data_IF_237748989106
#
_entry.id   IF_237748989106
#
_cell.length_a   1.000
_cell.length_b   1.000
_cell.length_c   1.000
_cell.angle_alpha   90.00
_cell.angle_beta   90.00
_cell.angle_gamma   90.00
#
_symmetry.space_group_name_H-M   'P 1'
#
loop_
_entity.id
_entity.type
_entity.pdbx_description
1 polymer ?
#
# COMPACT_ATOMS: atom_id res chain seq x y z
N UNK A 1 15.81 0.34 36.80
CA UNK A 1 15.74 -0.93 35.79
C UNK A 1 14.44 -0.31 34.95
N UNK A 2 15.11 -0.43 33.64
CA UNK A 2 14.46 0.15 31.84
C UNK A 2 13.82 -1.17 31.82
N UNK A 3 12.21 -0.95 31.65
CA UNK A 3 11.53 -2.36 31.66
C UNK A 3 11.48 -1.45 29.96
N UNK A 4 12.10 -3.02 29.22
CA UNK A 4 12.04 -2.94 27.61
C UNK A 4 10.89 -3.24 27.20
N UNK A 5 9.96 -2.67 26.58
CA UNK A 5 9.12 -2.47 25.66
C UNK A 5 9.47 -3.46 24.66
N UNK A 6 9.54 -5.04 24.64
CA UNK A 6 8.97 -5.96 24.18
C UNK A 6 7.73 -5.75 23.85
N UNK A 7 7.73 -5.13 22.20
CA UNK A 7 6.18 -4.53 21.34
C UNK A 7 6.01 -5.96 20.79
N UNK A 8 4.88 -6.67 20.97
CA UNK A 8 4.58 -8.19 20.38
C UNK A 8 4.35 -7.87 18.98
N UNK A 9 5.59 -8.22 17.87
CA UNK A 9 5.29 -7.86 16.55
C UNK A 9 4.15 -9.04 15.96
N UNK A 10 3.28 -9.44 16.90
CA UNK A 10 2.17 -9.95 16.31
C UNK A 10 1.13 -9.20 15.57
N UNK A 11 1.17 -8.85 14.04
CA UNK A 11 0.04 -8.37 13.83
C UNK A 11 -1.04 -9.67 13.37
N UNK A 12 -2.23 -9.17 14.18
CA UNK A 12 -3.31 -10.52 14.25
C UNK A 12 -4.91 -10.25 12.77
N UNK A 13 -4.08 -10.35 11.54
CA UNK A 13 -5.03 -10.29 10.56
C UNK A 13 -5.91 -11.43 9.99
N UNK A 14 -6.39 -11.57 9.93
CA UNK A 14 -7.22 -13.00 9.93
C UNK A 14 -7.21 -13.30 8.56
N UNK A 15 -6.98 -12.48 7.16
CA UNK A 15 -6.83 -12.27 5.36
C UNK A 15 -5.82 -10.95 5.30
N UNK A 16 -4.83 -11.43 4.48
CA UNK A 16 -4.94 -10.75 3.43
C UNK A 16 -4.82 -10.83 1.80
N UNK A 17 -4.52 -9.91 1.27
CA UNK A 17 -4.51 -9.57 -0.82
C UNK A 17 -3.87 -8.97 -0.92
N UNK A 18 -2.95 -9.55 -1.75
CA UNK A 18 -1.74 -8.24 -2.22
C UNK A 18 -2.28 -8.50 -3.84
N UNK A 19 -2.31 -7.57 -4.64
CA UNK A 19 -2.96 -7.52 -6.24
C UNK A 19 -2.04 -6.06 -7.12
N UNK A 20 -1.72 -5.87 -7.75
CA UNK A 20 -1.51 -4.67 -8.35
C UNK A 20 -2.02 -3.49 -8.02
N UNK A 21 -0.69 -2.49 -7.22
CA UNK A 21 -1.05 -1.51 -6.97
C UNK A 21 -2.26 -1.29 -5.82
N UNK A 22 -2.30 -2.40 -5.21
CA UNK A 22 -3.71 -2.51 -3.64
C UNK A 22 -2.92 -3.79 -2.96
N UNK A 23 -3.13 -3.34 -1.64
CA UNK A 23 -2.37 -4.27 -0.67
C UNK A 23 -3.33 -4.27 0.74
N UNK A 24 -4.00 -5.04 0.90
CA UNK A 24 -5.36 -5.12 2.10
C UNK A 24 -5.02 -6.06 2.66
N UNK A 25 -5.83 -5.73 3.99
CA UNK A 25 -6.16 -6.81 5.34
C UNK A 25 -7.16 -6.66 5.85
N UNK A 26 -7.71 -8.19 6.13
CA UNK A 26 -9.16 -8.48 6.56
C UNK A 26 -8.64 -8.54 8.39
N UNK A 27 -9.67 -7.81 9.30
CA UNK A 27 -9.58 -8.43 10.99
C UNK A 27 -9.47 -7.41 11.50
N UNK A 28 -8.79 -7.39 12.29
CA UNK A 28 -8.77 -6.06 13.39
C UNK A 28 -8.00 -5.04 12.60
N UNK A 29 -8.31 -4.11 13.33
CA UNK A 29 -8.11 -2.10 12.76
C UNK A 29 -7.47 -2.17 14.24
N UNK A 30 -6.21 -1.47 14.64
CA UNK A 30 -5.54 -1.56 15.56
C UNK A 30 -5.75 -0.01 15.80
N UNK A 31 -5.23 0.34 17.11
CA UNK A 31 -4.70 1.82 17.55
C UNK A 31 -2.98 1.83 17.04
N UNK A 32 -2.75 3.12 16.02
CA UNK A 32 -1.31 3.17 15.49
C UNK A 32 -0.42 4.37 16.56
N UNK A 33 0.91 4.53 16.26
CA UNK A 33 1.33 5.82 16.83
C UNK A 33 1.09 6.56 15.37
N UNK A 34 1.15 8.21 15.41
CA UNK A 34 1.34 8.66 14.14
C UNK A 34 2.47 8.43 13.10
N UNK A 35 1.94 8.75 11.72
CA UNK A 35 3.17 8.06 10.52
C UNK A 35 2.41 8.67 9.50
N UNK A 36 3.09 8.35 8.36
CA UNK A 36 2.28 8.84 7.15
C UNK A 36 3.36 7.61 6.16
N UNK A 37 2.69 7.31 5.32
CA UNK A 37 3.08 6.57 3.62
C UNK A 37 2.70 7.29 2.80
N UNK A 38 2.94 6.12 1.56
CA UNK A 38 2.31 6.91 0.36
C UNK A 38 1.14 6.38 -0.30
N UNK A 39 0.65 5.47 0.27
CA UNK A 39 -0.59 4.86 0.02
C UNK A 39 -1.69 5.33 0.20
N UNK A 40 -2.91 5.43 -0.83
CA UNK A 40 -4.21 5.80 -0.06
C UNK A 40 -4.51 4.78 0.91
N UNK A 41 -4.65 5.08 1.85
CA UNK A 41 -5.08 4.07 2.80
C UNK A 41 -6.89 3.73 3.40
N UNK A 42 -7.59 3.38 3.17
CA UNK A 42 -8.88 3.12 3.44
C UNK A 42 -8.91 2.20 4.17
N UNK A 43 -9.60 3.04 5.53
CA UNK A 43 -9.81 1.83 6.11
C UNK A 43 -11.70 1.71 6.10
N UNK A 44 -12.17 0.48 6.00
CA UNK A 44 -13.84 0.00 5.76
C UNK A 44 -13.89 -0.54 7.32
N UNK A 45 -14.80 -0.47 8.08
CA UNK A 45 -14.96 -0.86 9.27
C UNK A 45 -16.39 -1.24 9.67
N UNK A 46 -17.00 -2.35 10.36
CA UNK A 46 -18.14 -2.50 11.14
C UNK A 46 -18.64 -1.54 11.90
N UNK A 47 -17.59 -0.63 12.52
CA UNK A 47 -18.10 0.07 13.83
C UNK A 47 -17.42 1.44 13.76
N UNK A 48 -17.74 2.81 13.54
CA UNK A 48 -16.89 3.84 13.37
C UNK A 48 -15.59 3.48 13.64
N UNK A 49 -14.24 3.95 12.63
CA UNK A 49 -13.08 3.78 13.43
C UNK A 49 -12.52 5.63 13.45
N UNK A 50 -12.08 5.76 14.44
CA UNK A 50 -11.38 7.65 14.77
C UNK A 50 -9.65 7.13 14.27
N UNK A 51 -9.53 8.33 12.65
CA UNK A 51 -8.47 8.69 12.58
C UNK A 51 -7.86 10.11 13.59
N UNK A 52 -7.06 10.03 13.34
CA UNK A 52 -6.32 12.00 14.08
C UNK A 52 -5.49 12.24 12.89
N UNK A 53 -5.39 13.40 12.50
CA UNK A 53 -4.33 13.62 11.24
C UNK A 53 -3.40 14.52 12.21
N UNK A 54 -2.30 15.08 11.27
CA UNK A 54 -1.42 15.79 11.93
C UNK A 54 -1.29 17.41 12.72
N UNK A 55 -2.65 17.95 12.26
CA UNK A 55 -3.46 19.02 13.04
C UNK A 55 -4.32 18.77 13.77
N UNK A 56 -4.15 17.25 14.56
CA UNK A 56 -4.97 17.30 15.75
C UNK A 56 -6.88 17.19 14.83
N UNK A 57 -7.30 16.97 14.10
CA UNK A 57 -8.82 16.96 13.60
C UNK A 57 -9.27 15.51 13.89
N UNK A 58 -10.04 14.89 13.86
CA UNK A 58 -10.97 13.61 14.45
C UNK A 58 -11.88 13.92 12.89
N UNK A 59 -11.05 12.17 12.56
CA UNK A 59 -11.87 11.53 11.46
C UNK A 59 -12.80 10.66 12.06
N UNK A 60 -14.14 10.42 12.13
CA UNK A 60 -14.64 9.29 12.79
C UNK A 60 -15.65 9.09 11.63
N UNK A 61 -15.82 7.47 10.80
CA UNK A 61 -16.59 7.19 9.98
C UNK A 61 -16.33 5.72 10.01
N UNK A 62 -17.62 4.74 9.50
CA UNK A 62 -17.32 3.50 8.80
C UNK A 62 -16.51 2.93 7.77
N UNK A 63 -16.26 4.58 6.78
CA UNK A 63 -15.42 4.05 5.98
C UNK A 63 -14.48 5.54 6.05
N UNK A 64 -12.95 5.26 5.93
CA UNK A 64 -11.77 6.47 6.44
C UNK A 64 -11.16 6.27 5.29
N UNK A 65 -10.72 7.35 4.53
CA UNK A 65 -10.05 7.58 3.44
C UNK A 65 -8.86 8.51 3.99
N UNK A 66 -7.51 8.38 4.20
CA UNK A 66 -6.65 8.94 4.74
C UNK A 66 -5.75 9.15 3.50
N UNK A 67 -5.65 10.69 2.53
CA UNK A 67 -4.73 10.63 1.43
C UNK A 67 -3.43 10.44 1.89
N UNK A 68 -2.79 9.75 0.61
CA UNK A 68 -1.19 9.56 0.70
C UNK A 68 -0.40 10.88 1.16
N UNK A 69 0.64 10.28 1.77
CA UNK A 69 2.03 10.74 2.85
C UNK A 69 0.91 11.85 3.54
N UNK A 70 -0.27 12.22 3.79
CA UNK A 70 -0.94 12.63 5.20
C UNK A 70 -0.35 11.73 6.53
N UNK A 71 0.00 12.53 7.57
CA UNK A 71 0.41 12.11 8.50
C UNK A 71 -0.94 12.16 9.63
N UNK A 72 -0.78 10.48 9.60
CA UNK A 72 -1.79 10.26 10.59
C UNK A 72 -2.19 9.60 11.82
N UNK A 73 -2.30 8.93 12.51
CA UNK A 73 -3.11 7.74 13.64
C UNK A 73 -4.00 7.35 14.00
N UNK A 74 -4.24 6.30 14.12
CA UNK A 74 -5.40 5.36 14.44
C UNK A 74 -5.42 5.46 15.67
N UNK A 75 -6.69 6.05 16.49
CA UNK A 75 -6.88 6.14 18.03
C UNK A 75 -8.57 4.81 18.59
N UNK A 76 -8.67 4.40 17.69
CA UNK A 76 -10.34 3.16 18.02
C UNK A 76 -9.54 2.22 17.61
N UNK A 77 -10.06 1.20 18.56
CA UNK A 77 -9.94 -0.13 17.39
C UNK A 77 -11.01 -0.87 16.77
N UNK A 78 -11.31 -1.16 15.88
CA UNK A 78 -12.17 -1.79 15.33
C UNK A 78 -12.39 -3.11 14.27
N UNK A 79 -13.13 -3.69 14.08
CA UNK A 79 -13.05 -4.56 13.13
C UNK A 79 -13.58 -4.35 11.51
N UNK A 80 -12.98 -5.12 10.26
CA UNK A 80 -12.82 -4.55 9.06
C UNK A 80 -12.02 -4.56 8.32
N UNK A 81 -11.54 -4.35 6.98
CA UNK A 81 -10.33 -4.18 5.86
C UNK A 81 -9.35 -2.72 5.91
N UNK A 82 -8.42 -3.40 6.07
CA UNK A 82 -7.78 -1.98 5.71
C UNK A 82 -7.01 -2.13 4.59
N UNK A 83 -7.39 -1.33 3.15
CA UNK A 83 -6.79 -1.36 1.76
C UNK A 83 -5.75 -0.14 1.85
N UNK A 84 -4.80 -0.34 1.40
CA UNK A 84 -3.17 0.60 0.66
C UNK A 84 -3.48 0.57 -0.35
N UNK A 85 -4.07 1.70 -2.01
CA UNK A 85 -4.32 1.77 -2.39
C UNK A 85 -2.92 2.51 -3.00
N UNK A 86 -2.29 2.28 -4.01
CA UNK A 86 -1.62 2.78 -4.64
C UNK A 86 -1.90 4.18 -5.53
N UNK A 87 -1.54 5.43 -5.13
CA UNK A 87 -2.51 6.62 -5.86
C UNK A 87 -1.82 6.33 -7.41
N UNK A 88 -1.11 5.72 -7.46
CA UNK A 88 -1.19 6.53 -9.00
C UNK A 88 -2.13 5.08 -10.07
N UNK A 89 -2.95 4.55 -9.41
CA UNK A 89 -4.04 3.32 -10.06
C UNK A 89 -5.26 4.18 -9.94
N UNK A 90 -5.90 3.52 -11.16
CA UNK A 90 -7.54 4.69 -11.08
C UNK A 90 -7.67 4.46 -9.64
N UNK A 91 -7.84 3.03 -8.98
CA UNK A 91 -8.44 3.02 -7.84
C UNK A 91 -8.29 3.80 -6.44
N UNK A 92 -7.07 4.20 -6.47
CA UNK A 92 -6.28 5.16 -5.74
C UNK A 92 -5.94 6.46 -5.92
N UNK A 93 -6.31 6.87 -7.13
CA UNK A 93 -6.20 8.08 -7.94
C UNK A 93 -7.80 8.73 -7.18
N UNK A 94 -8.77 7.57 -7.29
CA UNK A 94 -10.46 7.86 -7.34
C UNK A 94 -10.92 8.11 -5.57
N UNK A 95 -9.91 7.43 -5.10
CA UNK A 95 -9.72 7.31 -3.52
C UNK A 95 -9.27 8.48 -2.65
N UNK A 96 -7.94 9.45 -3.45
CA UNK A 96 -7.70 10.49 -3.36
C UNK A 96 -8.84 11.51 -3.49
N UNK A 97 -9.04 11.58 -4.53
CA UNK A 97 -10.55 12.51 -5.09
C UNK A 97 -11.58 12.74 -4.11
N UNK A 98 -12.38 11.45 -3.35
CA UNK A 98 -12.69 11.17 -2.83
C UNK A 98 -12.69 12.42 -1.40
N UNK A 99 -11.28 11.46 -0.96
CA UNK A 99 -10.79 12.35 0.37
C UNK A 99 -11.20 14.08 0.33
N UNK A 100 -10.34 14.18 -0.91
CA UNK A 100 -10.35 15.77 -0.66
C UNK A 100 -11.28 16.49 -1.43
N UNK A 101 -12.65 15.87 -1.60
CA UNK A 101 -13.83 16.48 -2.11
C UNK A 101 -14.59 16.48 -1.00
N UNK A 102 -14.51 15.47 0.26
CA UNK A 102 -15.23 14.91 0.82
C UNK A 102 -14.95 14.80 2.29
N UNK A 103 -13.85 15.05 2.47
CA UNK A 103 -12.82 14.91 3.57
C UNK A 103 -12.77 13.34 3.94
N UNK A 104 -11.92 13.25 5.27
CA UNK A 104 -11.42 11.97 5.33
C UNK A 104 -12.66 11.02 5.70
N UNK A 105 -13.40 11.15 6.44
CA UNK A 105 -14.33 10.02 6.67
C UNK A 105 -15.57 10.40 5.91
N UNK A 106 -15.82 9.49 5.17
CA UNK A 106 -16.91 9.15 3.89
C UNK A 106 -18.13 8.64 4.72
N UNK A 107 -18.59 8.81 5.51
CA UNK A 107 -20.12 8.15 5.88
C UNK A 107 -21.19 8.21 4.55
N UNK A 108 -21.01 8.97 3.53
CA UNK A 108 -22.17 9.06 1.83
C UNK A 108 -22.56 7.70 1.78
N UNK A 109 -21.67 6.64 1.80
CA UNK A 109 -21.51 5.64 1.29
C UNK A 109 -21.15 3.95 1.60
N UNK A 110 -22.39 4.18 2.78
CA UNK A 110 -21.51 3.13 3.58
C UNK A 110 -22.06 1.44 3.00
N UNK A 111 -20.36 0.75 3.13
CA UNK A 111 -20.54 -0.29 2.00
C UNK A 111 -21.67 -1.70 3.02
N UNK A 112 -22.09 -2.55 2.20
CA UNK A 112 -23.77 -2.67 2.59
C UNK A 112 -23.20 -3.98 3.35
N UNK A 113 -23.42 -3.98 4.97
CA UNK A 113 -22.63 -5.26 5.92
C UNK A 113 -22.39 -6.59 5.63
N UNK A 114 -23.36 -7.30 4.27
CA UNK A 114 -22.87 -8.29 3.74
C UNK A 114 -22.08 -8.42 2.85
N UNK A 115 -21.11 -6.93 2.41
CA UNK A 115 -19.96 -7.25 1.56
C UNK A 115 -19.01 -7.46 2.72
N UNK A 116 -19.30 -6.55 4.26
CA UNK A 116 -18.26 -6.73 4.80
C UNK A 116 -18.01 -8.33 5.42
N UNK A 117 -18.78 -8.86 5.19
CA UNK A 117 -19.06 -10.29 5.47
C UNK A 117 -18.47 -11.07 4.77
N UNK A 118 -17.79 -10.55 3.60
CA UNK A 118 -17.87 -11.62 2.63
C UNK A 118 -16.12 -11.48 2.87
N UNK A 119 -15.50 -12.93 2.29
CA UNK A 119 -13.70 -12.80 1.77
C UNK A 119 -12.94 -11.27 1.43
N UNK A 120 -11.98 -10.66 1.95
CA UNK A 120 -11.41 -10.02 1.22
C UNK A 120 -11.44 -9.88 0.13
N UNK A 121 -10.95 -10.74 -0.77
CA UNK A 121 -11.13 -10.41 -1.85
C UNK A 121 -12.61 -9.70 -2.78
N UNK A 122 -12.96 -10.30 -2.48
CA UNK A 122 -14.87 -9.62 -3.02
C UNK A 122 -15.29 -8.15 -2.38
N UNK A 123 -14.73 -7.92 -0.80
CA UNK A 123 -14.44 -6.73 -0.46
C UNK A 123 -13.18 -5.81 -1.43
N UNK A 124 -12.66 -5.83 -2.01
CA UNK A 124 -11.50 -5.39 -2.17
C UNK A 124 -12.04 -5.09 -3.91
N UNK A 125 -13.05 -6.36 -4.47
CA UNK A 125 -13.28 -6.32 -5.92
C UNK A 125 -14.41 -5.23 -5.90
N UNK A 126 -15.30 -5.09 -5.05
CA UNK A 126 -16.49 -3.95 -4.90
C UNK A 126 -15.99 -2.71 -4.91
N UNK A 127 -15.04 -2.36 -3.69
CA UNK A 127 -14.60 -1.59 -3.13
C UNK A 127 -13.83 -0.12 -4.64
N UNK A 128 -13.07 -1.72 -5.09
CA UNK A 128 -12.18 -0.65 -6.66
C UNK A 128 -13.21 -0.93 -7.50
N UNK A 129 -14.39 -1.59 -7.73
CA UNK A 129 -15.08 -1.12 -8.92
C UNK A 129 -15.95 0.01 -8.75
N UNK A 130 -16.23 -0.02 -7.16
CA UNK A 130 -17.04 1.16 -6.96
C UNK A 130 -16.09 2.87 -7.27
N UNK A 131 -14.91 2.63 -6.84
CA UNK A 131 -14.51 3.58 -7.13
C UNK A 131 -13.50 3.78 -8.13
N UNK A 132 -13.58 3.13 -9.31
CA UNK A 132 -13.73 3.26 -10.72
C UNK A 132 -14.93 3.40 -11.45
N UNK A 133 -15.74 3.88 -10.72
CA UNK A 133 -17.41 3.90 -11.31
C UNK A 133 -17.65 5.52 -11.82
N UNK A 134 -16.14 6.40 -10.86
CA UNK A 134 -16.37 7.74 -11.55
C UNK A 134 -14.97 8.27 -11.61
N UNK A 135 -14.13 8.04 -12.59
CA UNK A 135 -12.35 8.22 -12.14
C UNK A 135 -12.17 9.60 -12.61
N UNK A 136 -11.05 10.06 -11.39
CA UNK A 136 -10.83 11.45 -11.79
C UNK A 136 -9.75 11.57 -13.43
N UNK A 137 -9.98 12.45 -13.87
CA UNK A 137 -9.08 12.77 -14.84
C UNK A 137 -7.57 12.73 -14.69
N UNK A 138 -7.18 11.43 -15.26
CA UNK A 138 -5.89 11.36 -15.48
C UNK A 138 -5.12 11.91 -15.13
N UNK A 139 -4.12 12.16 -14.21
CA UNK A 139 -2.91 13.76 -13.74
C UNK A 139 -2.35 13.75 -14.86
N UNK A 140 -2.20 15.13 -15.21
CA UNK A 140 -1.29 15.43 -16.77
C UNK A 140 0.16 15.63 -16.47
N UNK A 141 0.28 13.71 -16.72
CA UNK A 141 2.32 13.39 -16.55
C UNK A 141 3.02 13.94 -17.62
N UNK A 142 4.04 13.64 -17.08
CA UNK A 142 5.36 14.07 -18.46
C UNK A 142 5.39 12.76 -18.86
N UNK A 143 5.22 12.14 -20.68
CA UNK A 143 5.31 11.14 -21.57
C UNK A 143 6.55 10.09 -20.87
N UNK A 144 7.66 10.73 -20.31
CA UNK A 144 8.94 9.78 -19.68
C UNK A 144 8.39 9.28 -18.23
N UNK A 145 7.91 10.13 -17.30
CA UNK A 145 7.13 9.41 -16.41
C UNK A 145 6.15 8.52 -16.58
N UNK A 146 5.32 8.37 -16.77
CA UNK A 146 4.27 7.32 -17.60
C UNK A 146 5.22 6.04 -18.29
N UNK A 147 5.85 6.45 -19.36
CA UNK A 147 7.22 5.44 -19.83
C UNK A 147 7.76 4.76 -18.46
N UNK A 148 8.20 5.03 -17.46
CA UNK A 148 8.99 4.93 -16.46
C UNK A 148 8.18 3.46 -15.70
N UNK A 149 6.86 4.43 -15.50
CA UNK A 149 5.69 2.99 -14.52
C UNK A 149 5.32 2.38 -15.29
N UNK A 150 5.25 2.47 -16.76
CA UNK A 150 5.09 0.76 -17.46
C UNK A 150 6.23 -0.10 -17.69
N UNK A 151 7.92 0.14 -17.70
CA UNK A 151 8.68 0.23 -18.01
C UNK A 151 8.84 -1.35 -16.32
N UNK A 152 8.84 0.08 -15.17
CA UNK A 152 9.23 -0.66 -13.79
C UNK A 152 9.01 -1.86 -13.79
N UNK A 153 7.77 -2.65 -13.55
CA UNK A 153 7.52 -3.84 -13.25
C UNK A 153 7.97 -5.07 -14.15
N UNK A 154 8.39 -4.68 -15.29
CA UNK A 154 8.81 -5.65 -15.85
C UNK A 154 10.78 -5.97 -15.69
N UNK A 155 11.30 -4.69 -15.21
CA UNK A 155 12.23 -4.23 -14.98
C UNK A 155 12.56 -4.65 -13.67
N UNK A 156 12.00 -4.85 -13.03
CA UNK A 156 12.47 -5.29 -11.76
C UNK A 156 12.32 -6.56 -11.37
N UNK A 157 11.75 -7.33 -11.82
CA UNK A 157 11.57 -8.57 -12.41
C UNK A 157 13.41 -9.37 -12.99
N UNK A 158 13.70 -8.43 -13.59
CA UNK A 158 14.80 -9.06 -14.61
C UNK A 158 16.01 -8.75 -13.49
N UNK A 159 15.88 -8.16 -12.46
CA UNK A 159 16.68 -7.94 -11.61
C UNK A 159 17.80 -6.16 -12.00
N UNK A 160 17.74 -6.30 -13.08
CA UNK A 160 18.77 -5.86 -14.03
C UNK A 160 18.66 -4.19 -13.28
N UNK A 161 17.56 -3.34 -12.33
CA UNK A 161 17.30 -2.11 -12.86
C UNK A 161 17.95 -1.22 -11.63
N UNK A 162 18.84 -0.32 -11.98
CA UNK A 162 19.31 0.86 -10.66
C UNK A 162 18.36 1.94 -11.32
N UNK A 163 17.79 3.40 -10.60
CA UNK A 163 16.75 4.02 -11.07
C UNK A 163 17.87 4.46 -12.05
N UNK A 164 18.69 4.88 -12.30
CA UNK A 164 19.93 5.28 -13.86
C UNK A 164 19.17 4.40 -15.34
N UNK A 165 19.09 3.09 -15.13
CA UNK A 165 18.80 2.65 -15.97
C UNK A 165 17.40 3.03 -16.71
N UNK A 166 16.26 3.00 -15.69
CA UNK A 166 14.99 4.02 -16.05
C UNK A 166 15.32 4.80 -16.79
N UNK A 167 16.17 5.89 -16.08
CA UNK A 167 16.15 7.01 -16.74
C UNK A 167 16.72 7.36 -18.38
N UNK A 168 18.19 6.32 -18.32
CA UNK A 168 18.43 6.27 -19.77
C UNK A 168 17.10 5.21 -20.78
N UNK A 169 16.35 4.75 -20.32
CA UNK A 169 15.36 3.85 -20.67
C UNK A 169 14.25 5.26 -21.58
N UNK A 170 14.37 6.20 -20.45
CA UNK A 170 12.94 7.26 -21.09
C UNK A 170 13.64 8.49 -21.47
N UNK A 171 15.17 8.27 -22.28
CA UNK A 171 15.97 9.69 -22.15
C UNK A 171 15.67 10.62 -21.89
N UNK A 172 15.76 10.36 -20.35
CA UNK A 172 16.37 11.50 -19.17
C UNK A 172 17.33 11.21 -17.86
N UNK A 173 17.83 12.15 -17.60
CA UNK A 173 19.01 12.15 -17.12
C UNK A 173 18.32 11.56 -15.16
N UNK A 174 18.94 10.97 -14.96
CA UNK A 174 19.00 10.05 -13.56
C UNK A 174 18.08 11.16 -12.61
N UNK A 175 18.62 12.32 -12.35
CA UNK A 175 18.33 13.37 -11.39
C UNK A 175 16.76 14.14 -11.68
N UNK A 176 16.86 14.29 -13.27
CA UNK A 176 15.62 15.13 -14.22
C UNK A 176 14.19 13.81 -13.64
N UNK A 177 14.43 12.53 -14.32
CA UNK A 177 13.65 11.08 -13.62
C UNK A 177 13.41 11.65 -12.36
N UNK A 178 14.16 11.08 -11.65
CA UNK A 178 13.73 11.54 -9.67
C UNK A 178 12.73 12.55 -9.90
N UNK A 179 13.38 13.90 -10.08
CA UNK A 179 12.76 15.13 -9.82
C UNK A 179 11.32 14.89 -10.12
N UNK A 180 10.87 14.91 -11.71
CA UNK A 180 9.69 14.38 -12.45
C UNK A 180 8.72 13.30 -11.87
N UNK A 181 9.68 12.39 -11.13
CA UNK A 181 8.49 11.06 -10.46
C UNK A 181 8.26 11.36 -8.99
N UNK A 182 9.18 12.11 -8.38
CA UNK A 182 8.82 12.56 -7.21
C UNK A 182 7.52 13.85 -7.05
N UNK A 183 7.67 14.70 -8.19
CA UNK A 183 6.89 15.51 -8.07
C UNK A 183 5.48 15.29 -8.74
N UNK A 184 5.47 14.30 -9.62
CA UNK A 184 4.05 14.05 -10.79
C UNK A 184 3.57 12.60 -9.89
N UNK A 185 4.18 11.53 -9.59
CA UNK A 185 3.98 9.70 -8.54
C UNK A 185 4.18 10.88 -7.49
N UNK A 186 4.63 11.70 -6.59
CA UNK A 186 4.80 11.96 -4.81
C UNK A 186 5.65 11.20 -4.32
N UNK A 187 6.23 9.69 -4.74
CA UNK A 187 7.43 9.24 -4.01
C UNK A 187 8.52 9.17 -5.31
N UNK A 188 9.84 9.47 -4.18
CA UNK A 188 10.84 8.85 -5.37
C UNK A 188 11.22 8.06 -5.99
N UNK A 189 11.56 7.85 -6.68
CA UNK A 189 11.78 6.69 -8.39
C UNK A 189 12.45 5.18 -7.20
N UNK A 190 13.01 5.28 -6.19
CA UNK A 190 14.28 3.90 -5.22
C UNK A 190 12.87 3.70 -4.76
N UNK A 191 11.95 4.00 -3.40
CA UNK A 191 10.83 3.83 -2.97
C UNK A 191 10.04 2.53 -3.75
N UNK A 192 9.79 3.38 -4.90
CA UNK A 192 8.50 2.91 -5.89
C UNK A 192 9.24 1.48 -6.30
N UNK A 193 10.20 1.25 -6.76
CA UNK A 193 11.02 0.12 -7.17
C UNK A 193 11.20 -1.24 -6.12
N UNK A 194 11.67 -0.44 -4.87
CA UNK A 194 11.26 -1.11 -3.46
C UNK A 194 10.14 -2.13 -3.23
N UNK A 195 9.32 -0.79 -3.70
CA UNK A 195 7.70 -1.44 -3.48
C UNK A 195 7.48 -2.42 -4.48
N UNK A 196 7.96 -2.50 -5.53
CA UNK A 196 7.68 -3.61 -6.64
C UNK A 196 8.53 -5.00 -6.58
N UNK A 197 9.64 -4.82 -5.87
CA UNK A 197 10.76 -6.01 -5.42
C UNK A 197 9.97 -6.50 -4.01
N UNK A 198 9.09 -5.95 -3.21
CA UNK A 198 9.17 -6.28 -2.19
C UNK A 198 7.63 -7.01 -2.34
N UNK A 199 6.68 -7.08 -3.34
CA UNK A 199 5.84 -8.00 -4.20
C UNK A 199 6.29 -9.18 -4.36
N UNK A 200 7.55 -8.92 -5.25
CA UNK A 200 7.87 -10.44 -5.56
C UNK A 200 8.29 -11.39 -4.71
N UNK A 201 8.87 -10.41 -3.53
CA UNK A 201 9.38 -11.40 -2.17
C UNK A 201 8.70 -11.94 -1.27
N UNK A 202 7.76 -11.15 -1.19
CA UNK A 202 6.42 -12.10 -1.03
C UNK A 202 5.76 -13.07 -1.69
N UNK A 203 5.55 -12.94 -2.83
CA UNK A 203 4.79 -13.78 -3.53
C UNK A 203 5.47 -15.37 -3.70
N UNK A 204 7.12 -14.92 -3.63
CA UNK A 204 7.86 -15.91 -3.32
C UNK A 204 7.77 -17.08 -1.94
N UNK A 205 8.32 -15.80 -1.18
CA UNK A 205 8.24 -16.46 0.19
C UNK A 205 6.78 -17.38 0.68
N UNK A 206 5.66 -17.03 -0.27
CA UNK A 206 4.88 -18.12 -0.07
C UNK A 206 4.67 -19.31 -1.20
N UNK A 207 5.27 -19.27 -2.10
CA UNK A 207 5.73 -20.27 -2.83
C UNK A 207 6.19 -21.55 -2.00
N UNK A 208 6.62 -21.12 -0.99
CA UNK A 208 7.98 -22.10 -0.38
C UNK A 208 8.92 -21.31 -0.03
N UNK A 209 9.83 -20.58 -0.82
CA UNK A 209 10.87 -20.17 -0.64
C UNK A 209 11.20 -19.46 0.98
N UNK A 210 12.46 -19.94 1.55
CA UNK A 210 12.81 -19.14 2.88
C UNK A 210 12.95 -17.41 2.59
N UNK A 211 13.50 -16.63 3.39
CA UNK A 211 13.10 -15.55 3.33
C UNK A 211 14.16 -14.92 2.96
N UNK A 212 15.51 -15.78 2.88
CA UNK A 212 16.89 -15.18 1.97
C UNK A 212 16.31 -15.54 0.52
N UNK A 213 16.47 -16.59 -0.01
CA UNK A 213 15.61 -17.09 -1.05
C UNK A 213 14.76 -16.13 -1.87
N UNK A 214 13.61 -15.57 -0.99
CA UNK A 214 12.60 -14.81 -1.40
C UNK A 214 13.48 -13.11 -1.29
N UNK A 215 14.46 -12.83 -0.54
CA UNK A 215 15.03 -11.93 -0.54
C UNK A 215 15.81 -11.59 -1.78
N UNK A 216 16.73 -12.65 -1.96
CA UNK A 216 17.33 -12.71 -3.59
C UNK A 216 16.57 -12.40 -4.57
N UNK A 217 15.28 -13.50 -5.06
CA UNK A 217 14.69 -13.70 -5.49
C UNK A 217 14.07 -11.66 -6.04
N UNK A 218 13.87 -11.26 -5.30
CA UNK A 218 13.19 -9.87 -5.41
C UNK A 218 14.35 -8.61 -5.39
N UNK A 219 15.64 -9.34 -5.90
CA UNK A 219 17.27 -8.36 -5.84
C UNK A 219 17.29 -7.49 -4.59
N UNK A 220 16.84 -8.07 -3.41
CA UNK A 220 17.96 -7.39 -2.19
C UNK A 220 18.80 -8.15 -2.02
N UNK A 221 19.98 -7.47 -1.52
CA UNK A 221 21.02 -8.07 -0.89
C UNK A 221 20.93 -9.22 0.28
N UNK A 222 20.06 -9.02 1.08
CA UNK A 222 19.84 -10.26 2.33
C UNK A 222 18.04 -9.85 2.68
N UNK A 223 17.67 -11.01 3.62
CA UNK A 223 16.76 -11.13 4.44
C UNK A 223 16.29 -9.79 5.36
N UNK A 224 17.57 -9.47 5.89
CA UNK A 224 17.93 -7.91 6.63
C UNK A 224 17.53 -6.89 5.82
N UNK A 225 18.17 -6.71 4.49
CA UNK A 225 17.93 -5.47 3.89
C UNK A 225 15.99 -5.43 3.33
N UNK A 226 16.08 -6.45 3.10
CA UNK A 226 14.29 -6.67 2.92
C UNK A 226 13.46 -6.31 4.15
N UNK A 227 13.90 -6.86 5.36
CA UNK A 227 13.34 -6.50 6.38
C UNK A 227 13.06 -5.22 6.57
N UNK A 228 14.29 -4.43 6.56
CA UNK A 228 14.56 -3.02 7.08
C UNK A 228 13.85 -2.22 5.81
N UNK A 229 13.63 -2.78 4.28
CA UNK A 229 12.39 -2.03 3.67
C UNK A 229 11.01 -1.85 3.95
N UNK A 230 10.86 -3.15 4.09
CA UNK A 230 9.29 -3.29 4.89
C UNK A 230 9.00 -2.22 5.98
N UNK A 231 9.53 -2.58 6.71
CA UNK A 231 9.80 -1.94 7.99
C UNK A 231 9.49 -0.38 7.61
N UNK A 232 10.26 0.42 7.07
CA UNK A 232 10.48 1.39 6.82
C UNK A 232 8.81 2.12 5.87
N UNK A 233 8.73 1.00 4.64
CA UNK A 233 7.73 1.68 3.58
C UNK A 233 6.09 0.87 4.47
N UNK A 234 6.05 -0.14 5.13
CA UNK A 234 4.84 -0.06 5.48
C UNK A 234 4.57 0.14 7.49
N UNK A 235 5.76 -0.23 7.99
CA UNK A 235 5.66 0.12 9.95
C UNK A 235 5.75 -1.74 10.02
N UNK A 236 5.58 -2.74 8.85
CA UNK A 236 5.42 -3.78 9.14
C UNK A 236 6.91 -4.96 8.74
N UNK A 237 7.32 -5.57 9.39
CA UNK A 237 8.74 -6.87 8.87
C UNK A 237 7.61 -7.82 8.03
N UNK A 238 8.25 -8.40 7.22
CA UNK A 238 8.03 -9.10 6.15
C UNK A 238 7.25 -10.82 6.26
N UNK A 239 7.87 -10.92 7.97
CA UNK A 239 7.52 -12.02 8.62
C UNK A 239 5.91 -11.48 9.11
N UNK A 240 6.05 -10.38 9.69
CA UNK A 240 4.75 -9.63 9.98
C UNK A 240 3.49 -9.50 8.82
N UNK A 241 4.22 -9.75 7.67
CA UNK A 241 2.91 -9.83 6.51
C UNK A 241 2.99 -11.08 6.39
N UNK A 242 3.76 -11.84 7.12
CA UNK A 242 3.42 -13.54 6.38
C UNK A 242 2.51 -14.26 7.58
N UNK A 243 1.62 -12.99 8.98
CA UNK A 243 1.20 -14.07 10.24
C UNK A 243 -0.37 -14.22 9.46
N UNK A 244 -0.56 -13.50 8.02
CA UNK A 244 -1.74 -14.22 7.68
C UNK A 244 -2.47 -15.27 7.93
N UNK A 245 -3.89 -15.84 8.77
CA UNK A 245 -4.32 -17.05 8.31
C UNK A 245 -4.51 -17.11 6.84
N UNK A 246 -4.67 -16.42 6.09
CA UNK A 246 -5.33 -16.67 4.31
C UNK A 246 -4.80 -15.62 4.12
N UNK A 247 -4.01 -15.88 2.47
CA UNK A 247 -3.84 -14.48 1.48
C UNK A 247 -4.33 -15.45 0.43
N UNK A 248 -4.94 -13.89 -0.14
CA UNK A 248 -5.27 -14.41 -1.72
C UNK A 248 -4.45 -13.29 -2.54
N UNK A 249 -3.23 -13.84 -3.94
CA UNK A 249 -2.84 -13.12 -4.60
C UNK A 249 -3.65 -12.84 -6.07
N UNK A 250 -4.49 -13.66 -6.75
CA UNK A 250 -4.84 -13.34 -8.01
C UNK A 250 -3.95 -14.16 -8.63
N UNK A 251 -4.72 -14.60 -9.87
CA UNK A 251 -3.86 -15.40 -10.94
C UNK A 251 -3.05 -14.75 -11.53
N UNK A 252 -2.96 -13.63 -11.78
CA UNK A 252 -1.45 -12.74 -12.32
C UNK A 252 -0.67 -12.88 -11.79
N UNK A 253 0.14 -13.63 -10.64
CA UNK A 253 1.19 -13.91 -9.93
C UNK A 253 1.53 -15.36 -9.90
N UNK A 254 0.63 -16.16 -10.62
CA UNK A 254 1.22 -17.74 -10.68
C UNK A 254 2.37 -18.11 -11.88
#
# INVERSE_FOLDING_TARGET
MENTLVVDEKPRWATALLRPGILAFGGPIEPTALHAHHTVQMLVARTPVTVMDAGGVRHQGTRVIVPADAPYRIESAAEGATLYLDPETAAGAAAAADAHRGGWADDRDPLPATLLNSPIAEQVAAIVHALRATPPAPPHRHAAVTEALHLLPSLVLDRTVRGADVAKRVGLSPGRLSHLFTEQVGIPLRPYILWLRLRIAVARFRSGDDLATAAQAAGFDNGTDLTRTCRRTFGLSPTALHHAAHWDLGDDLR
#
